data_IF_143374175056
#
_entry.id   IF_143374175056
#
_cell.length_a   1.000
_cell.length_b   1.000
_cell.length_c   1.000
_cell.angle_alpha   90.00
_cell.angle_beta   90.00
_cell.angle_gamma   90.00
#
_symmetry.space_group_name_H-M   'P 1'
#
loop_
_entity.id
_entity.type
_entity.pdbx_description
1 polymer ?
#
# COMPACT_ATOMS: atom_id res chain seq x y z
N UNK A 1 -15.73 -9.59 3.58
CA UNK A 1 -15.70 -9.55 2.13
C UNK A 1 -15.72 -11.58 2.02
N UNK A 2 -17.06 -11.79 1.08
CA UNK A 2 -17.31 -13.05 0.55
C UNK A 2 -16.57 -13.86 0.20
N UNK A 3 -16.40 -15.12 -0.15
CA UNK A 3 -15.36 -16.21 -0.20
C UNK A 3 -15.47 -16.37 -1.72
N UNK A 4 -16.39 -16.09 -2.57
CA UNK A 4 -16.12 -15.75 -3.86
C UNK A 4 -14.98 -14.00 -4.27
N UNK A 5 -15.48 -13.34 -3.29
CA UNK A 5 -14.81 -12.15 -3.77
C UNK A 5 -13.56 -11.94 -4.09
N UNK A 6 -12.88 -13.04 -3.18
CA UNK A 6 -11.19 -12.66 -2.73
C UNK A 6 -10.93 -13.47 -3.73
N UNK A 7 -11.21 -14.52 -4.25
CA UNK A 7 -10.53 -15.36 -5.75
C UNK A 7 -11.02 -14.91 -6.77
N UNK A 8 -11.84 -14.15 -7.07
CA UNK A 8 -12.39 -12.95 -7.87
C UNK A 8 -11.07 -11.91 -8.16
N UNK A 9 -10.66 -11.54 -6.86
CA UNK A 9 -9.60 -10.52 -6.70
C UNK A 9 -7.69 -10.58 -6.94
N UNK A 10 -7.75 -11.88 -6.64
CA UNK A 10 -6.59 -12.71 -6.88
C UNK A 10 -6.65 -13.03 -8.28
N UNK A 11 -7.73 -13.67 -8.64
CA UNK A 11 -7.47 -13.38 -10.25
C UNK A 11 -7.10 -12.63 -11.45
N UNK A 12 -7.92 -11.23 -10.93
CA UNK A 12 -7.77 -10.45 -11.54
C UNK A 12 -6.09 -9.82 -11.51
N UNK A 13 -5.59 -9.63 -10.10
CA UNK A 13 -4.52 -9.47 -9.99
C UNK A 13 -3.41 -10.03 -11.14
N UNK A 14 -3.85 -11.50 -10.70
CA UNK A 14 -2.84 -12.39 -11.84
C UNK A 14 -3.03 -12.38 -13.17
N UNK A 15 -4.05 -11.87 -13.94
CA UNK A 15 -4.66 -11.51 -15.07
C UNK A 15 -3.61 -10.25 -15.70
N UNK A 16 -3.43 -9.12 -14.89
CA UNK A 16 -2.37 -7.77 -14.91
C UNK A 16 -1.38 -8.11 -14.55
N UNK A 17 -1.15 -9.18 -13.95
CA UNK A 17 0.56 -9.29 -13.87
C UNK A 17 0.88 -9.41 -12.67
N UNK A 18 0.46 -9.30 -11.46
CA UNK A 18 0.24 -9.01 -10.28
C UNK A 18 0.75 -10.50 -9.86
N UNK A 19 1.80 -11.06 -9.44
CA UNK A 19 2.12 -12.36 -9.12
C UNK A 19 1.77 -12.71 -7.49
N UNK A 20 2.24 -11.72 -6.34
CA UNK A 20 1.65 -11.30 -5.39
C UNK A 20 1.27 -10.17 -4.61
N UNK A 21 0.59 -10.20 -4.09
CA UNK A 21 -0.18 -8.82 -2.99
C UNK A 21 -0.45 -8.62 -1.77
N UNK A 22 -0.25 -7.72 -0.96
CA UNK A 22 -0.59 -7.04 0.23
C UNK A 22 -1.81 -6.42 0.38
N UNK A 23 -3.25 -6.91 0.07
CA UNK A 23 -4.13 -5.51 0.54
C UNK A 23 -4.39 -5.06 1.72
N UNK A 24 -4.71 -3.51 1.28
CA UNK A 24 -5.10 -2.70 2.70
C UNK A 24 -6.36 -2.93 3.51
N UNK A 25 -6.24 -2.91 4.43
CA UNK A 25 -7.50 -2.41 5.32
C UNK A 25 -8.36 -1.43 5.17
N UNK A 26 -9.18 -0.61 6.72
CA UNK A 26 -9.50 0.55 6.13
C UNK A 26 -9.95 0.68 7.52
N UNK A 27 -10.48 1.94 7.95
CA UNK A 27 -11.19 3.03 9.34
C UNK A 27 -12.10 1.93 9.23
N UNK A 28 -12.26 0.55 9.93
CA UNK A 28 -13.73 0.56 10.56
C UNK A 28 -13.68 -0.63 11.92
N UNK A 29 -14.54 -0.84 12.36
CA UNK A 29 -14.86 -1.71 14.04
C UNK A 29 -13.56 -2.32 13.98
N UNK A 30 -13.30 -2.82 15.16
CA UNK A 30 -12.65 -3.82 15.11
C UNK A 30 -12.86 -5.25 14.81
N UNK A 31 -14.36 -5.48 15.26
CA UNK A 31 -15.19 -6.72 14.66
C UNK A 31 -15.56 -6.71 13.34
N UNK A 32 -15.53 -5.85 12.52
CA UNK A 32 -15.11 -6.14 10.77
C UNK A 32 -14.14 -6.11 10.87
N UNK A 33 -13.07 -5.57 10.97
CA UNK A 33 -11.51 -5.84 10.84
C UNK A 33 -10.94 -7.36 10.96
N UNK A 34 -11.52 -8.02 11.94
CA UNK A 34 -11.51 -8.76 12.45
C UNK A 34 -12.09 -10.70 11.50
N UNK A 35 -13.46 -9.75 11.25
CA UNK A 35 -13.81 -10.67 9.90
C UNK A 35 -12.65 -10.90 8.41
N UNK A 36 -12.74 -9.45 8.27
CA UNK A 36 -12.09 -9.35 6.99
C UNK A 36 -10.42 -9.35 6.79
N UNK A 37 -10.01 -9.54 8.01
CA UNK A 37 -8.61 -10.25 8.40
C UNK A 37 -8.45 -11.91 8.59
N UNK A 38 -9.80 -12.65 9.22
CA UNK A 38 -9.69 -14.19 8.95
C UNK A 38 -10.35 -14.78 7.80
N UNK A 39 -10.46 -13.97 7.21
CA UNK A 39 -11.47 -13.67 5.65
C UNK A 39 -9.80 -13.87 4.73
N UNK A 40 -8.73 -13.11 4.62
CA UNK A 40 -7.40 -12.65 4.01
C UNK A 40 -6.67 -14.25 4.61
N UNK A 41 -6.93 -14.31 6.14
CA UNK A 41 -6.35 -15.65 6.03
C UNK A 41 -6.72 -16.77 6.01
N UNK A 42 -8.09 -17.15 5.84
CA UNK A 42 -8.10 -18.08 4.62
C UNK A 42 -8.17 -17.86 2.84
N UNK A 43 -8.14 -17.05 2.39
CA UNK A 43 -7.46 -16.91 1.29
C UNK A 43 -5.93 -17.36 1.28
N UNK A 44 -4.64 -16.93 1.88
CA UNK A 44 -3.47 -16.91 2.28
C UNK A 44 -3.45 -18.47 2.36
N UNK A 45 -4.02 -19.58 3.26
CA UNK A 45 -4.02 -20.96 3.79
C UNK A 45 -4.56 -21.97 2.26
N UNK A 46 -5.56 -21.38 1.93
CA UNK A 46 -5.92 -21.67 0.34
C UNK A 46 -4.76 -21.60 -0.65
N UNK A 47 -4.04 -20.73 -0.87
CA UNK A 47 -3.20 -20.54 -1.89
C UNK A 47 -3.48 -21.33 -3.06
N UNK A 48 -4.94 -20.67 -3.62
CA UNK A 48 -5.18 -21.02 -4.83
C UNK A 48 -4.17 -21.26 -5.81
N UNK A 49 -3.53 -22.24 -7.07
CA UNK A 49 -2.68 -22.62 -8.23
C UNK A 49 -3.48 -21.71 -9.04
N UNK A 50 -2.54 -20.60 -10.27
CA UNK A 50 -2.75 -20.13 -11.32
C UNK A 50 -3.52 -18.47 -10.58
N UNK A 51 -3.78 -18.14 -9.02
CA UNK A 51 -4.18 -17.22 -8.45
C UNK A 51 -3.21 -16.07 -7.93
N UNK A 52 -3.13 -14.71 -7.93
CA UNK A 52 -1.74 -14.06 -7.04
C UNK A 52 -2.25 -14.31 -5.85
N UNK A 53 -0.71 -14.22 -5.10
CA UNK A 53 -0.65 -15.02 -3.67
C UNK A 53 -0.69 -13.86 -2.36
N UNK A 54 -1.65 -13.95 -1.64
CA UNK A 54 -1.63 -13.14 -0.86
C UNK A 54 -0.69 -13.20 -0.12
N UNK A 55 0.65 -12.19 0.51
CA UNK A 55 1.86 -12.90 0.92
C UNK A 55 1.90 -12.03 2.52
N UNK A 56 0.99 -11.04 2.77
CA UNK A 56 0.95 -10.18 3.45
C UNK A 56 -0.68 -9.43 3.64
N UNK A 57 -0.73 -8.44 4.53
CA UNK A 57 -2.00 -7.22 4.83
C UNK A 57 -0.90 -6.30 5.30
N UNK A 58 -1.57 -4.81 4.66
CA UNK A 58 -1.47 -3.50 5.27
C UNK A 58 -2.59 -3.41 6.06
N UNK A 59 -2.53 -3.12 7.55
CA UNK A 59 -3.43 -2.21 8.59
C UNK A 59 -3.51 -0.92 8.15
N UNK A 60 -4.32 -0.59 7.47
CA UNK A 60 -4.87 0.57 7.50
C UNK A 60 -5.72 1.57 7.64
N UNK A 61 -4.89 2.22 9.10
CA UNK A 61 -5.82 2.40 10.34
C UNK A 61 -5.95 1.51 10.96
N UNK A 62 -7.10 1.90 12.18
CA UNK A 62 -7.87 3.07 12.28
C UNK A 62 -6.75 4.09 13.04
N UNK A 63 -5.69 4.42 13.28
CA UNK A 63 -5.03 5.02 13.65
C UNK A 63 -4.29 6.48 13.26
N UNK A 64 -5.44 7.29 12.86
CA UNK A 64 -5.10 8.70 12.07
C UNK A 64 -5.79 9.90 12.36
N UNK A 65 -5.06 11.03 11.88
CA UNK A 65 -5.35 12.27 12.20
C UNK A 65 -6.74 12.52 11.23
N UNK A 66 -7.45 13.14 12.16
CA UNK A 66 -8.65 13.62 11.72
C UNK A 66 -8.33 14.48 10.85
N UNK A 67 -8.06 15.47 10.54
CA UNK A 67 -7.79 16.59 9.48
C UNK A 67 -7.36 15.53 8.10
N UNK A 68 -6.71 14.47 8.21
CA UNK A 68 -5.91 13.85 7.22
C UNK A 68 -6.36 12.47 6.83
N UNK A 69 -7.42 12.16 7.30
CA UNK A 69 -8.55 10.92 7.18
C UNK A 69 -8.74 10.62 5.93
N UNK A 70 -8.73 11.45 4.83
CA UNK A 70 -9.24 11.34 3.13
C UNK A 70 -10.31 10.40 3.45
N UNK A 71 -10.58 9.65 2.61
CA UNK A 71 -11.69 8.95 2.63
C UNK A 71 -11.90 7.87 3.86
N UNK A 72 -11.42 7.70 4.40
CA UNK A 72 -11.56 7.08 5.70
C UNK A 72 -12.50 7.35 7.22
N UNK A 73 -13.92 6.24 7.47
CA UNK A 73 -14.51 6.97 7.90
C UNK A 73 -14.32 7.36 9.79
N UNK A 74 -14.78 8.50 9.76
CA UNK A 74 -14.45 9.61 10.89
C UNK A 74 -15.12 8.68 12.28
N UNK A 75 -15.60 8.64 12.46
CA UNK A 75 -16.22 7.48 13.34
C UNK A 75 -15.50 6.45 13.93
N UNK A 76 -14.62 5.49 13.58
CA UNK A 76 -14.14 4.57 13.59
C UNK A 76 -12.80 4.91 13.89
N UNK A 77 -12.04 6.27 13.65
CA UNK A 77 -10.73 6.98 13.84
C UNK A 77 -10.26 6.46 15.79
N UNK A 78 -9.45 5.86 16.16
CA UNK A 78 -8.49 5.88 17.40
C UNK A 78 -7.01 6.08 17.28
N UNK A 79 -6.98 6.20 18.54
CA UNK A 79 -6.06 6.26 18.97
C UNK A 79 -5.44 5.08 18.91
N UNK A 80 -3.69 4.63 18.89
CA UNK A 80 -2.99 3.92 18.61
C UNK A 80 -3.16 3.18 19.81
N UNK A 81 -3.31 1.95 19.43
CA UNK A 81 -3.53 0.61 20.76
C UNK A 81 -3.16 -0.49 20.57
N UNK A 82 -2.38 -0.84 21.43
CA UNK A 82 -0.64 -2.13 21.13
C UNK A 82 -2.13 -3.23 21.38
N UNK A 83 -2.66 -3.32 22.21
CA UNK A 83 -2.86 -4.58 22.45
C UNK A 83 -4.34 -4.69 21.78
N UNK A 84 -5.02 -3.84 21.20
CA UNK A 84 -6.14 -3.95 19.83
C UNK A 84 -5.48 -4.59 18.76
N UNK A 85 -4.59 -3.66 18.53
CA UNK A 85 -3.61 -4.56 17.22
C UNK A 85 -2.97 -5.80 17.71
N UNK A 86 -2.77 -6.29 18.44
CA UNK A 86 -1.88 -7.32 18.53
C UNK A 86 -3.34 -8.33 18.42
N UNK A 87 -4.43 -8.70 19.11
CA UNK A 87 -5.75 -9.25 18.89
C UNK A 87 -5.65 -9.26 17.57
N UNK A 88 -5.77 -8.35 16.73
CA UNK A 88 -6.43 -8.48 15.79
C UNK A 88 -4.87 -9.29 14.72
N UNK A 89 -3.74 -9.37 15.04
CA UNK A 89 -2.30 -9.75 14.72
C UNK A 89 -2.01 -11.30 15.15
N UNK A 90 -2.89 -11.45 16.02
CA UNK A 90 -3.18 -12.73 16.13
C UNK A 90 -3.87 -13.68 15.61
N UNK A 91 -5.51 -12.81 15.48
CA UNK A 91 -6.59 -13.58 15.05
C UNK A 91 -6.48 -13.60 13.63
N UNK A 92 -5.41 -12.91 12.87
CA UNK A 92 -4.93 -13.36 11.45
C UNK A 92 -3.59 -14.21 11.10
N UNK A 93 -3.06 -14.43 12.30
CA UNK A 93 -2.23 -15.57 12.34
C UNK A 93 -1.03 -15.42 11.59
N UNK A 94 -0.96 -13.67 12.38
CA UNK A 94 0.44 -12.89 11.83
C UNK A 94 0.68 -12.45 10.42
N UNK A 95 -0.35 -12.24 9.53
CA UNK A 95 -0.51 -11.71 8.23
C UNK A 95 -0.25 -10.65 8.30
N UNK A 96 -0.79 -9.60 9.22
CA UNK A 96 -0.55 -8.38 8.88
C UNK A 96 0.60 -7.49 9.24
N UNK A 97 1.71 -7.38 7.84
CA UNK A 97 3.25 -7.11 7.57
C UNK A 97 3.46 -5.71 8.07
N UNK A 98 2.22 -4.90 7.36
CA UNK A 98 2.84 -3.58 7.80
C UNK A 98 1.68 -2.87 8.65
N UNK A 99 1.45 -1.95 9.56
CA UNK A 99 0.75 -0.75 10.55
C UNK A 99 0.92 0.42 9.61
N UNK A 100 -0.30 1.09 9.70
CA UNK A 100 -0.10 2.84 9.38
C UNK A 100 -0.52 3.30 11.02
N UNK A 101 0.31 4.45 11.10
CA UNK A 101 -0.33 5.34 12.23
C UNK A 101 0.02 6.79 12.05
N UNK A 102 -0.86 7.94 12.57
CA UNK A 102 -0.46 9.09 12.49
C UNK A 102 0.24 9.29 13.81
N UNK A 103 1.88 10.04 13.77
CA UNK A 103 2.88 10.20 14.75
C UNK A 103 2.28 11.33 15.65
N UNK A 104 1.75 12.21 15.00
CA UNK A 104 1.33 13.38 15.93
C UNK A 104 0.21 12.82 17.36
N UNK A 105 -0.47 11.28 16.78
CA UNK A 105 -1.44 10.96 17.52
C UNK A 105 -0.79 10.61 19.13
N UNK A 106 -1.48 11.26 20.66
CA UNK A 106 -1.14 10.62 21.92
C UNK A 106 -0.84 9.29 21.74
N UNK A 107 0.13 8.60 22.60
CA UNK A 107 0.62 7.35 22.32
C UNK A 107 1.18 6.73 21.17
N UNK A 108 1.06 7.54 19.89
CA UNK A 108 1.78 6.86 18.50
C UNK A 108 3.51 6.79 19.06
N UNK A 109 4.54 7.15 19.89
CA UNK A 109 5.66 7.11 19.86
C UNK A 109 6.30 5.47 20.59
N UNK A 110 4.96 5.15 21.50
CA UNK A 110 5.06 4.05 22.39
C UNK A 110 4.36 2.73 21.18
N UNK A 111 3.53 3.31 20.78
CA UNK A 111 3.05 2.30 19.78
C UNK A 111 4.04 1.70 19.03
N UNK A 112 4.97 2.64 17.73
CA UNK A 112 5.47 2.54 17.09
C UNK A 112 6.65 1.80 17.49
N UNK A 113 7.15 2.01 18.98
CA UNK A 113 8.53 1.35 19.71
C UNK A 113 8.11 -0.26 19.97
N UNK A 114 6.79 -0.47 20.42
CA UNK A 114 5.61 -1.69 20.18
C UNK A 114 5.80 -2.28 19.13
N UNK A 115 5.60 -1.82 18.14
CA UNK A 115 4.57 -2.50 17.36
C UNK A 115 5.84 -3.02 16.06
N UNK A 116 7.02 -2.21 15.90
CA UNK A 116 8.30 -2.05 15.08
C UNK A 116 8.89 -3.42 15.07
N UNK A 117 9.03 -4.26 16.19
CA UNK A 117 9.12 -5.72 16.45
C UNK A 117 8.21 -7.07 15.82
N UNK A 118 7.29 -6.47 15.64
CA UNK A 118 5.67 -6.90 15.29
C UNK A 118 5.86 -7.17 13.57
N UNK A 119 5.67 -6.28 12.79
CA UNK A 119 5.86 -5.82 11.60
C UNK A 119 6.52 -4.29 11.19
N UNK A 120 6.30 -4.34 10.11
CA UNK A 120 6.94 -2.95 9.30
C UNK A 120 5.94 -1.51 9.81
N UNK A 121 6.27 -0.74 10.59
CA UNK A 121 5.22 0.53 10.74
C UNK A 121 4.98 1.62 9.83
N UNK A 122 4.50 1.96 9.35
CA UNK A 122 4.56 2.80 8.78
C UNK A 122 3.74 4.40 8.87
N UNK A 123 4.47 5.49 8.79
CA UNK A 123 3.86 6.85 8.80
C UNK A 123 2.87 6.87 7.90
N UNK A 124 1.30 7.21 8.11
CA UNK A 124 -0.25 7.20 6.47
C UNK A 124 -0.69 8.65 7.87
N UNK A 125 -1.84 9.01 6.77
CA UNK A 125 -2.58 9.81 7.03
C UNK A 125 -2.43 10.51 8.15
N UNK A 126 -1.72 11.36 8.47
CA UNK A 126 -0.86 12.56 9.31
C UNK A 126 -1.13 13.68 8.98
N UNK A 127 -1.00 14.95 9.57
CA UNK A 127 -0.85 15.93 9.67
C UNK A 127 0.34 16.51 10.48
N UNK A 128 1.38 15.59 10.96
CA UNK A 128 2.15 15.45 11.64
C UNK A 128 3.26 16.52 11.16
N UNK A 129 4.08 17.41 12.12
CA UNK A 129 5.32 18.58 11.91
C UNK A 129 6.71 17.77 11.23
N UNK A 130 7.53 18.44 11.07
CA UNK A 130 8.58 17.26 10.71
C UNK A 130 9.40 17.21 12.12
N UNK A 131 9.39 17.49 13.40
CA UNK A 131 9.75 16.84 14.17
C UNK A 131 8.63 15.93 15.09
N UNK A 132 7.33 15.84 14.77
CA UNK A 132 6.78 14.56 14.93
C UNK A 132 7.06 12.74 14.01
N UNK A 133 7.67 13.56 12.91
CA UNK A 133 7.81 12.73 11.69
C UNK A 133 8.75 11.86 12.38
N UNK A 134 10.37 12.78 12.52
CA UNK A 134 11.64 12.64 12.83
C UNK A 134 11.50 11.43 14.19
N UNK A 135 10.56 12.00 15.11
CA UNK A 135 10.24 10.78 16.70
C UNK A 135 9.80 10.01 16.07
N UNK A 136 8.84 9.56 14.92
CA UNK A 136 8.16 8.19 14.58
C UNK A 136 9.52 7.85 14.33
N UNK A 137 10.30 8.40 12.71
CA UNK A 137 11.29 7.07 12.46
C UNK A 137 12.69 7.08 13.70
N UNK A 138 12.93 7.25 14.29
CA UNK A 138 13.66 7.37 15.46
C UNK A 138 13.01 6.41 16.58
N UNK A 139 12.07 6.04 16.76
CA UNK A 139 11.01 5.18 17.74
C UNK A 139 10.86 3.88 16.75
N UNK A 140 11.15 4.34 15.43
CA UNK A 140 11.20 2.44 14.92
C UNK A 140 10.43 2.76 13.55
N UNK A 141 9.60 3.68 12.97
CA UNK A 141 8.49 3.23 11.97
C UNK A 141 9.95 3.64 11.05
N UNK A 142 9.82 2.64 9.18
CA UNK A 142 10.92 2.68 8.36
C UNK A 142 9.66 2.84 7.20
N UNK A 143 8.28 2.66 7.40
CA UNK A 143 7.83 3.12 6.35
C UNK A 143 6.91 4.21 6.08
N UNK A 144 6.62 5.26 4.47
CA UNK A 144 5.28 6.26 4.63
C UNK A 144 4.33 5.42 3.44
N UNK A 145 3.37 5.52 3.70
CA UNK A 145 2.15 5.03 3.24
C UNK A 145 1.71 6.17 1.96
N UNK A 146 2.03 5.66 0.64
CA UNK A 146 0.90 6.69 -0.50
C UNK A 146 1.69 8.06 -0.61
N UNK A 147 2.92 8.51 -0.61
CA UNK A 147 3.46 9.57 -0.69
C UNK A 147 2.46 10.77 -0.91
N UNK A 148 2.72 12.00 -0.48
CA UNK A 148 1.89 13.02 -1.20
C UNK A 148 0.31 13.54 -0.62
N UNK A 149 -0.54 11.75 -0.60
CA UNK A 149 -1.70 11.96 -0.09
C UNK A 149 -1.83 11.47 0.96
N UNK A 150 -2.87 12.12 2.05
CA UNK A 150 -3.34 12.44 3.26
C UNK A 150 -2.33 13.06 4.17
N UNK A 151 -1.52 13.95 3.51
CA UNK A 151 -0.53 14.09 4.35
C UNK A 151 0.18 15.98 4.10
N UNK A 152 0.91 16.40 5.05
CA UNK A 152 1.29 17.76 4.73
C UNK A 152 2.05 17.86 3.50
N UNK A 153 1.87 19.12 2.81
CA UNK A 153 2.75 19.16 1.36
C UNK A 153 4.34 20.04 1.77
N UNK A 154 5.12 19.31 0.92
CA UNK A 154 6.52 19.99 1.67
C UNK A 154 6.48 21.79 1.67
N UNK A 155 6.82 22.46 2.28
CA UNK A 155 7.25 23.55 2.87
C UNK A 155 8.43 24.03 3.24
N UNK A 156 8.70 25.23 2.58
CA UNK A 156 10.09 25.55 3.16
C UNK A 156 10.79 25.72 4.26
N UNK A 157 9.25 26.34 4.93
CA UNK A 157 9.72 26.72 6.90
C UNK A 157 9.29 25.26 7.32
N UNK A 158 7.92 24.90 7.16
CA UNK A 158 7.26 23.70 7.75
C UNK A 158 7.86 22.53 6.68
N UNK A 159 8.17 21.95 6.86
CA UNK A 159 8.92 20.70 5.27
C UNK A 159 7.83 19.37 6.08
N UNK A 160 7.31 19.03 7.16
CA UNK A 160 6.83 18.04 7.25
C UNK A 160 7.06 16.33 7.04
N UNK A 161 6.05 15.77 6.48
CA UNK A 161 6.67 14.37 6.41
C UNK A 161 7.57 13.96 5.85
N UNK A 162 7.96 14.48 4.97
CA UNK A 162 8.52 13.97 3.15
C UNK A 162 10.06 13.93 3.55
N UNK A 163 10.24 15.57 3.72
CA UNK A 163 11.76 15.64 4.02
C UNK A 163 12.47 14.85 5.50
N UNK A 164 11.71 14.73 6.59
CA UNK A 164 11.61 13.81 7.34
C UNK A 164 12.45 12.68 6.39
N UNK A 165 11.21 12.05 5.97
CA UNK A 165 11.11 10.62 5.50
C UNK A 165 12.55 10.23 4.91
N UNK A 166 12.80 11.23 3.87
CA UNK A 166 13.62 11.43 3.07
C UNK A 166 15.79 11.26 3.32
N UNK A 167 15.79 11.81 4.69
CA UNK A 167 16.52 11.99 5.33
C UNK A 167 17.22 10.76 5.93
N UNK A 168 15.70 10.13 6.42
CA UNK A 168 16.43 8.64 7.01
C UNK A 168 16.63 7.38 6.16
N UNK A 169 17.94 7.00 6.12
CA UNK A 169 18.06 5.87 4.77
C UNK A 169 17.28 5.01 5.08
N UNK A 170 16.75 4.33 6.14
CA UNK A 170 16.07 3.61 6.67
C UNK A 170 14.49 3.21 6.20
N UNK A 171 14.03 4.59 5.86
CA UNK A 171 12.49 4.94 5.73
C UNK A 171 12.49 4.30 4.07
N UNK A 172 11.57 3.89 3.59
CA UNK A 172 10.87 3.32 2.60
C UNK A 172 9.43 4.31 2.35
N UNK A 173 9.30 4.55 1.01
CA UNK A 173 8.10 5.56 0.71
C UNK A 173 7.06 4.68 -0.67
N UNK A 174 6.16 4.73 -0.32
CA UNK A 174 5.20 4.13 -1.21
C UNK A 174 4.76 5.74 -2.10
N UNK A 175 4.65 5.16 -3.29
CA UNK A 175 3.97 5.87 -4.72
C UNK A 175 2.90 5.51 -5.27
N UNK A 176 1.90 6.26 -5.58
CA UNK A 176 0.89 5.52 -6.64
C UNK A 176 1.05 6.43 -7.83
N UNK A 177 1.22 5.69 -9.10
CA UNK A 177 1.40 6.24 -10.45
C UNK A 177 0.68 6.01 -11.22
N UNK A 178 -0.58 6.46 -11.24
CA UNK A 178 -1.77 6.63 -11.79
C UNK A 178 -1.80 8.04 -12.97
N UNK A 179 -0.63 9.03 -12.62
CA UNK A 179 -0.74 10.56 -12.89
C UNK A 179 -1.94 10.82 -12.58
N UNK A 180 -2.11 10.64 -11.84
CA UNK A 180 -3.87 11.21 -10.96
C UNK A 180 -3.59 12.03 -9.39
N UNK A 181 -3.17 10.68 -8.64
CA UNK A 181 -2.61 10.45 -7.46
C UNK A 181 -2.01 11.54 -7.14
N UNK A 182 -0.69 11.32 -7.81
CA UNK A 182 0.74 12.26 -7.95
C UNK A 182 0.95 12.77 -9.88
N UNK A 183 0.86 14.06 -9.83
CA UNK A 183 1.63 14.42 -11.28
C UNK A 183 3.12 13.71 -11.44
N UNK A 184 3.69 13.55 -12.53
CA UNK A 184 4.46 12.98 -13.20
C UNK A 184 5.94 14.12 -12.77
N UNK A 185 6.12 14.91 -12.66
CA UNK A 185 7.18 16.03 -12.12
C UNK A 185 7.42 15.38 -10.50
N UNK A 186 6.16 15.42 -9.73
CA UNK A 186 6.25 14.91 -8.37
C UNK A 186 6.66 13.42 -8.10
N UNK A 187 6.62 12.20 -9.04
CA UNK A 187 6.76 11.16 -9.45
C UNK A 187 8.22 10.95 -9.51
N UNK A 188 8.87 12.04 -11.03
CA UNK A 188 10.16 12.57 -11.05
C UNK A 188 11.09 12.52 -9.54
N UNK A 189 10.38 13.48 -9.02
CA UNK A 189 11.04 14.29 -7.75
C UNK A 189 11.40 13.39 -6.34
N UNK A 190 10.15 12.26 -6.14
CA UNK A 190 10.02 11.51 -5.49
C UNK A 190 11.46 10.30 -5.69
N UNK A 191 11.50 9.68 -6.73
CA UNK A 191 12.91 9.14 -7.18
C UNK A 191 13.77 9.94 -6.86
N UNK A 192 14.03 10.84 -7.41
CA UNK A 192 15.40 11.88 -6.83
C UNK A 192 15.66 11.62 -5.37
N UNK A 193 14.96 12.18 -4.95
CA UNK A 193 14.85 11.94 -3.37
C UNK A 193 15.07 11.05 -2.53
N UNK A 194 14.11 9.87 -2.84
CA UNK A 194 14.23 8.81 -2.18
C UNK A 194 14.85 7.32 -2.73
N UNK A 195 15.90 8.27 -3.97
CA UNK A 195 16.51 7.01 -5.06
C UNK A 195 15.48 5.66 -5.13
N UNK A 196 15.65 5.08 -6.42
CA UNK A 196 14.89 3.79 -6.37
C UNK A 196 15.26 2.38 -5.85
N UNK A 197 16.11 2.73 -4.57
CA UNK A 197 15.86 1.11 -3.56
C UNK A 197 15.19 1.88 -2.88
N UNK A 198 14.42 2.34 -1.99
CA UNK A 198 13.66 3.57 -1.31
C UNK A 198 12.14 3.47 -1.69
N UNK A 199 11.99 3.70 -3.11
CA UNK A 199 10.71 3.79 -3.66
C UNK A 199 9.83 2.21 -3.58
N UNK A 200 8.76 2.33 -3.18
CA UNK A 200 7.72 1.19 -3.07
C UNK A 200 6.70 1.65 -4.12
N UNK A 201 6.50 1.13 -5.52
CA UNK A 201 5.26 1.59 -5.97
C UNK A 201 3.96 0.86 -5.73
N UNK A 202 2.70 1.46 -5.52
CA UNK A 202 1.89 0.59 -4.73
C UNK A 202 0.41 0.96 -5.80
N UNK A 203 -0.63 0.09 -5.96
CA UNK A 203 -1.77 0.32 -6.52
C UNK A 203 -2.81 1.63 -5.68
N UNK A 204 -2.86 1.23 -4.76
CA UNK A 204 -3.90 1.38 -3.88
C UNK A 204 -5.14 1.39 -4.58
N UNK A 205 -5.54 0.33 -5.01
CA UNK A 205 -6.38 -0.20 -6.28
C UNK A 205 -7.89 -0.32 -5.12
N UNK A 206 -8.75 0.59 -5.51
CA UNK A 206 -10.04 -0.11 -4.85
C UNK A 206 -10.95 -1.08 -5.55
N UNK A 207 -12.01 -1.33 -5.20
CA UNK A 207 -13.51 -2.23 -5.88
C UNK A 207 -13.21 -2.07 -7.26
N UNK A 208 -13.46 -0.68 -7.27
CA UNK A 208 -13.57 0.12 -8.96
C UNK A 208 -12.75 -0.54 -9.75
N UNK A 209 -11.35 -1.21 -9.55
CA UNK A 209 -10.56 -1.35 -10.29
C UNK A 209 -11.05 -2.33 -11.24
N UNK A 210 -10.68 -1.72 -12.51
CA UNK A 210 -11.76 -2.50 -14.14
C UNK A 210 -13.30 -2.55 -13.92
N UNK A 211 -13.91 -1.70 -13.48
CA UNK A 211 -15.70 -1.07 -13.52
C UNK A 211 -15.08 0.31 -14.76
N UNK A 212 -16.31 0.37 -15.25
CA UNK A 212 -16.61 1.47 -15.91
C UNK A 212 -16.75 2.59 -15.46
N UNK A 213 -16.49 3.45 -16.19
CA UNK A 213 -16.45 5.12 -15.56
C UNK A 213 -18.21 5.25 -15.50
N UNK A 214 -18.12 5.81 -14.04
CA UNK A 214 -19.39 6.27 -13.85
C UNK A 214 -20.14 5.15 -12.59
N UNK A 215 -19.19 4.27 -12.70
CA UNK A 215 -20.05 3.08 -11.58
C UNK A 215 -20.12 3.87 -10.15
N UNK A 216 -21.42 3.63 -9.28
CA UNK A 216 -21.54 3.27 -8.20
C UNK A 216 -20.63 2.68 -7.65
N UNK A 217 -20.45 2.24 -6.10
CA UNK A 217 -19.82 0.90 -5.45
C UNK A 217 -19.57 1.70 -3.64
N UNK A 218 -19.42 0.86 -2.51
CA UNK A 218 -19.62 1.43 -1.37
C UNK A 218 -18.23 1.04 -1.00
N UNK A 219 -17.51 2.07 -0.03
CA UNK A 219 -16.17 2.15 0.06
C UNK A 219 -16.06 2.33 2.09
N UNK A 220 -16.24 1.27 2.94
CA UNK A 220 -16.25 1.69 4.39
C UNK A 220 -17.44 2.09 4.32
N UNK A 221 -18.59 2.01 3.58
CA UNK A 221 -19.67 2.20 4.31
C UNK A 221 -20.27 3.70 3.95
N UNK A 222 -19.56 4.06 3.02
CA UNK A 222 -19.75 5.21 2.12
C UNK A 222 -20.06 5.24 0.80
N UNK A 223 -20.80 6.12 0.24
CA UNK A 223 -20.84 5.89 -1.47
C UNK A 223 -20.26 6.37 -1.83
N UNK A 224 -19.30 5.69 -2.94
CA UNK A 224 -18.50 6.14 -3.92
C UNK A 224 -18.19 6.09 -5.55
N UNK A 225 -17.64 6.22 -6.35
CA UNK A 225 -18.37 7.10 -7.64
C UNK A 225 -16.83 6.55 -8.90
N UNK A 226 -16.79 5.58 -9.31
CA UNK A 226 -15.22 6.10 -10.15
C UNK A 226 -15.66 7.17 -11.15
N UNK A 227 -14.64 7.88 -11.31
CA UNK A 227 -15.14 9.05 -12.35
C UNK A 227 -13.27 9.33 -12.56
N UNK A 228 -13.37 9.39 -13.70
CA UNK A 228 -11.58 9.78 -13.88
C UNK A 228 -10.77 8.87 -14.01
N UNK A 229 -10.69 7.60 -13.79
CA UNK A 229 -10.05 6.81 -13.28
C UNK A 229 -9.35 7.12 -11.62
N UNK A 230 -10.28 7.72 -10.94
CA UNK A 230 -10.34 7.75 -9.47
C UNK A 230 -11.68 7.42 -9.00
N UNK A 231 -11.54 6.79 -7.55
CA UNK A 231 -12.85 6.70 -6.98
C UNK A 231 -12.93 8.07 -5.85
N UNK A 232 -14.11 8.55 -6.33
CA UNK A 232 -14.51 10.29 -5.45
C UNK A 232 -15.52 9.47 -4.09
N UNK A 233 -15.50 10.58 -3.36
CA UNK A 233 -16.91 10.20 -2.98
C UNK A 233 -17.72 11.37 -3.07
N UNK A 234 -18.99 11.38 -2.65
CA UNK A 234 -19.98 12.52 -2.51
C UNK A 234 -19.54 13.89 -2.47
N UNK A 235 -18.35 14.53 -1.67
CA UNK A 235 -17.81 15.60 -1.70
C UNK A 235 -16.11 15.82 -2.73
N UNK A 236 -16.09 14.71 -3.43
CA UNK A 236 -15.29 14.65 -4.51
C UNK A 236 -13.85 14.36 -4.02
N UNK A 237 -13.77 14.19 -2.83
CA UNK A 237 -12.61 13.46 -1.98
C UNK A 237 -11.62 12.04 -2.98
N UNK A 238 -10.70 11.77 -3.18
CA UNK A 238 -10.02 10.93 -3.65
C UNK A 238 -10.15 9.93 -2.60
N UNK A 239 -10.45 8.24 -3.20
CA UNK A 239 -11.00 7.70 -2.11
C UNK A 239 -9.81 6.42 -2.61
N UNK A 240 -9.82 6.08 -3.79
CA UNK A 240 -8.57 5.18 -3.88
C UNK A 240 -8.54 4.88 -5.59
N UNK A 241 -7.44 4.48 -5.93
CA UNK A 241 -7.01 4.59 -7.43
C UNK A 241 -7.89 3.25 -7.98
N UNK A 242 -8.28 3.61 -9.60
CA UNK A 242 -8.87 2.41 -10.61
C UNK A 242 -7.86 1.66 -11.14
N UNK A 243 -6.34 2.08 -11.26
CA UNK A 243 -5.31 1.52 -11.70
C UNK A 243 -4.86 -0.29 -11.00
N UNK A 244 -3.57 -0.30 -11.83
CA UNK A 244 -3.20 -1.76 -11.03
C UNK A 244 -1.48 -1.73 -10.88
N UNK A 245 -0.93 -2.17 -10.25
CA UNK A 245 0.38 -2.19 -10.24
C UNK A 245 1.34 -2.64 -10.90
N UNK A 246 1.24 -3.24 -12.54
CA UNK A 246 1.49 -3.44 -13.51
C UNK A 246 1.84 -1.73 -14.39
N UNK A 247 0.59 -1.28 -14.51
CA UNK A 247 0.50 0.24 -14.93
C UNK A 247 1.17 1.18 -14.21
N UNK A 248 1.04 1.07 -13.09
CA UNK A 248 2.21 2.16 -12.32
C UNK A 248 3.84 1.99 -12.68
N UNK A 249 4.01 0.76 -12.62
CA UNK A 249 5.07 1.13 -13.33
C UNK A 249 5.62 1.26 -14.64
N UNK A 250 4.67 0.81 -15.39
CA UNK A 250 4.79 1.22 -17.00
C UNK A 250 4.75 2.73 -16.80
N UNK A 251 3.79 3.61 -16.14
CA UNK A 251 3.78 4.80 -15.68
C UNK A 251 4.92 5.84 -15.21
N UNK A 252 5.38 5.05 -14.27
CA UNK A 252 6.61 5.21 -14.27
C UNK A 252 7.79 5.60 -15.28
N UNK A 253 8.25 4.20 -15.67
CA UNK A 253 8.75 4.53 -16.67
C UNK A 253 8.79 5.66 -17.62
N UNK A 254 7.09 5.87 -18.44
CA UNK A 254 6.90 6.95 -19.08
C UNK A 254 6.52 8.46 -18.78
N UNK A 255 7.02 8.43 -17.01
CA UNK A 255 7.09 9.26 -16.63
C UNK A 255 8.57 9.97 -16.39
N UNK A 256 9.63 8.86 -17.04
CA UNK A 256 10.61 9.89 -16.72
C UNK A 256 11.27 9.02 -15.76
N UNK A 257 11.12 7.71 -14.93
CA UNK A 257 11.79 6.68 -14.34
C UNK A 257 13.02 6.04 -14.79
N UNK A 258 14.02 5.75 -14.15
CA UNK A 258 14.57 4.97 -15.01
C UNK A 258 14.18 3.10 -14.74
N UNK A 259 14.37 2.29 -15.80
CA UNK A 259 13.27 1.43 -15.83
C UNK A 259 13.77 0.82 -14.78
N UNK A 260 14.81 0.08 -14.51
CA UNK A 260 15.43 -0.86 -13.59
C UNK A 260 15.00 -0.25 -11.99
N UNK A 261 14.94 1.03 -11.56
CA UNK A 261 14.15 1.53 -10.34
C UNK A 261 12.39 1.06 -10.83
N UNK A 262 11.54 1.50 -11.63
CA UNK A 262 10.48 1.39 -11.47
C UNK A 262 10.51 -0.02 -11.87
N UNK A 263 10.79 -1.67 -12.13
CA UNK A 263 10.83 -2.45 -12.36
C UNK A 263 11.25 -2.88 -10.93
N UNK A 264 12.17 -2.13 -9.93
CA UNK A 264 12.72 -2.65 -8.92
C UNK A 264 11.59 -2.25 -7.59
N UNK A 265 10.85 -1.06 -8.02
CA UNK A 265 10.09 -0.16 -6.59
C UNK A 265 8.57 -0.86 -7.08
N UNK A 266 8.61 -2.02 -8.24
CA UNK A 266 7.09 -2.77 -8.15
C UNK A 266 7.45 -4.24 -7.85
N UNK A 267 8.59 -4.77 -7.38
CA UNK A 267 8.77 -5.91 -7.41
C UNK A 267 9.64 -6.44 -6.28
N UNK A 268 11.01 -6.16 -5.99
CA UNK A 268 11.39 -5.92 -4.61
C UNK A 268 11.99 -5.41 -3.67
N UNK A 269 11.41 -4.00 -3.61
CA UNK A 269 11.38 -3.26 -2.63
C UNK A 269 10.09 -3.65 -1.98
N UNK A 270 8.75 -3.61 -2.31
CA UNK A 270 7.54 -3.97 -1.68
C UNK A 270 7.35 -5.46 -1.32
N UNK A 271 8.35 -6.75 -2.40
CA UNK A 271 8.69 -7.80 -1.18
C UNK A 271 9.39 -7.21 0.11
N UNK A 272 10.06 -6.39 0.46
CA UNK A 272 11.46 -5.85 1.46
C UNK A 272 10.48 -5.30 2.33
N UNK A 273 9.48 -4.42 1.71
CA UNK A 273 8.27 -3.72 2.80
C UNK A 273 7.53 -4.99 3.75
N UNK A 274 7.08 -6.12 2.96
CA UNK A 274 6.16 -6.99 4.25
C UNK A 274 7.26 -8.30 4.37
N UNK A 275 8.57 -8.19 4.35
CA UNK A 275 9.30 -9.15 4.76
C UNK A 275 9.55 -10.64 3.67
N UNK A 276 9.19 -10.29 2.30
CA UNK A 276 8.94 -11.61 1.37
C UNK A 276 10.20 -11.49 0.85
N UNK A 277 11.02 -10.89 0.92
CA UNK A 277 12.15 -10.72 -0.12
C UNK A 277 13.16 -12.02 -0.19
N UNK A 278 12.94 -12.73 0.67
CA UNK A 278 13.51 -14.24 0.61
C UNK A 278 12.87 -14.91 -0.50
N UNK A 279 11.53 -14.69 -0.62
CA UNK A 279 10.48 -15.88 -1.33
C UNK A 279 10.30 -15.47 -2.84
N UNK A 280 9.79 -13.87 -3.05
CA UNK A 280 9.59 -13.35 -4.12
C UNK A 280 10.14 -11.94 -4.40
N UNK A 281 10.06 -11.14 -5.61
CA UNK A 281 10.66 -9.94 -6.20
C UNK A 281 11.96 -9.77 -6.68
N UNK A 282 13.07 -11.08 -6.89
CA UNK A 282 13.80 -10.87 -8.01
C UNK A 282 13.82 -12.51 -8.47
N UNK A 283 14.43 -12.43 -9.33
CA UNK A 283 14.54 -14.11 -10.10
C UNK A 283 16.37 -14.32 -9.38
N UNK A 284 16.10 -15.11 -8.22
CA UNK A 284 17.42 -15.61 -7.80
C UNK A 284 16.98 -17.13 -7.89
N UNK A 285 18.10 -17.88 -7.16
CA UNK A 285 18.19 -19.65 -7.11
C UNK A 285 17.24 -19.73 -5.60
N UNK A 286 16.40 -20.30 -5.25
CA UNK A 286 15.44 -20.50 -4.09
C UNK A 286 14.35 -20.26 -4.14
N UNK A 287 14.09 -18.77 -4.87
CA UNK A 287 12.79 -18.11 -4.65
C UNK A 287 11.85 -18.86 -5.56
N UNK A 288 10.39 -18.34 -5.34
CA UNK A 288 9.48 -18.93 -6.86
C UNK A 288 9.44 -18.28 -7.70
N UNK A 289 9.62 -19.11 -8.63
CA UNK A 289 9.72 -18.71 -9.94
C UNK A 289 8.29 -18.41 -10.41
N UNK A 290 7.93 -16.67 -9.88
CA UNK A 290 6.94 -15.86 -10.27
C UNK A 290 7.69 -14.26 -10.83
N UNK A 291 7.17 -14.55 -12.66
CA UNK A 291 8.02 -13.41 -13.14
C UNK A 291 7.08 -12.99 -14.49
N UNK A 292 7.56 -12.16 -14.80
CA UNK A 292 6.59 -11.07 -16.08
C UNK A 292 8.01 -11.61 -17.84
N UNK A 293 7.21 -11.64 -18.45
CA UNK A 293 8.06 -11.42 -20.03
C UNK A 293 7.12 -10.45 -20.23
N UNK A 294 8.16 -9.61 -20.84
CA UNK A 294 7.14 -8.36 -21.53
C UNK A 294 7.89 -8.13 -22.90
N UNK A 295 6.79 -7.13 -23.68
CA UNK A 295 7.22 -6.86 -24.81
C UNK A 295 8.14 -5.76 -24.58
N UNK A 296 8.93 -5.27 -25.27
CA UNK A 296 9.92 -3.89 -25.18
C UNK A 296 8.98 -2.46 -24.99
N UNK A 297 7.95 -2.44 -25.07
CA UNK A 297 7.12 -1.57 -24.78
C UNK A 297 6.35 -1.50 -23.93
N UNK A 298 6.53 -2.68 -23.54
CA UNK A 298 5.15 -3.19 -22.12
C UNK A 298 3.96 -2.81 -22.78
N UNK A 299 3.73 -3.24 -23.62
CA UNK A 299 2.34 -3.23 -24.35
C UNK A 299 1.83 -4.68 -24.04
N UNK A 300 2.86 -5.90 -24.34
CA UNK A 300 2.17 -7.23 -24.12
C UNK A 300 3.06 -7.90 -22.86
N UNK A 301 2.28 -8.89 -22.35
CA UNK A 301 3.10 -9.81 -21.34
C UNK A 301 2.47 -10.63 -21.17
N UNK A 302 3.66 -11.89 -20.47
CA UNK A 302 3.09 -13.44 -20.12
C UNK A 302 3.46 -13.34 -18.99
N UNK A 303 2.77 -14.15 -17.92
CA UNK A 303 2.85 -14.32 -16.63
C UNK A 303 3.02 -15.72 -16.27
N UNK A 304 3.95 -15.52 -15.69
CA UNK A 304 4.42 -17.12 -14.98
C UNK A 304 4.80 -17.08 -13.37
N UNK A 305 3.78 -18.29 -13.14
CA UNK A 305 3.37 -18.36 -11.57
C UNK A 305 3.78 -19.50 -11.38
N UNK A 306 4.82 -19.69 -10.04
CA UNK A 306 5.39 -20.95 -9.80
C UNK A 306 6.12 -21.82 -11.13
N UNK A 307 6.51 -21.01 -11.89
CA UNK A 307 6.96 -21.60 -12.99
C UNK A 307 5.85 -21.88 -14.43
N UNK A 308 5.06 -21.99 -14.07
CA UNK A 308 3.98 -22.04 -15.16
C UNK A 308 3.47 -21.04 -15.50
N UNK A 309 2.89 -20.80 -16.95
CA UNK A 309 2.27 -19.57 -17.48
C UNK A 309 1.16 -20.26 -17.67
N UNK A 310 -0.19 -18.51 -17.19
CA UNK A 310 -1.01 -18.80 -16.96
C UNK A 310 -1.88 -18.01 -18.03
#
# INVERSE_FOLDING_TARGET
MLAHHRKAMAAYYAKVGVTSFAPASMTLPYEVLEKALANARKLADESPAGLSVLRGIQMEGPYFSYKKRGAQNPDYLKAPDFEGFMALQEGCGGLIRIVDVAPELPGAEEFIRQAKDVCTVSVAHTDADYDHARMAFAAGATHLTHLYNAMPAIHHRNPGVIPAAAENPSVRAELICDGLHAHPAMVRFAFSIFGGARMVLVSDSGRCCGMPNGSKFELGGQDAWLVDGVARLADGTIACSATNLYDCMVNAIRFGVAEEDAVRAASFNPACAISAESLVGSIETGKVADFLVCSADYADRRVFMAGQEL
#
